data_IF_258860463285
#
_entry.id   IF_258860463285
#
_cell.length_a   1.000
_cell.length_b   1.000
_cell.length_c   1.000
_cell.angle_alpha   90.00
_cell.angle_beta   90.00
_cell.angle_gamma   90.00
#
_symmetry.space_group_name_H-M   'P 1'
#
loop_
_entity.id
_entity.type
_entity.pdbx_description
1 polymer ?
#
# COMPACT_ATOMS: atom_id res chain seq x y z
N UNK A 1 17.78 18.29 -21.46
CA UNK A 1 16.64 17.78 -21.35
C UNK A 1 15.48 17.36 -20.20
N UNK A 2 15.70 16.52 -19.52
CA UNK A 2 14.86 15.55 -18.13
C UNK A 2 15.16 17.03 -17.13
N UNK A 3 16.16 17.61 -16.69
CA UNK A 3 16.22 18.52 -15.87
C UNK A 3 15.28 19.51 -15.88
N UNK A 4 14.90 20.24 -17.00
CA UNK A 4 13.98 21.31 -17.38
C UNK A 4 12.39 20.45 -17.25
N UNK A 5 11.88 19.11 -17.21
CA UNK A 5 10.99 18.63 -17.10
C UNK A 5 10.75 18.97 -15.47
N UNK A 6 11.72 18.17 -14.61
CA UNK A 6 11.98 18.66 -13.26
C UNK A 6 11.88 19.98 -11.99
N UNK A 7 11.84 20.70 -12.91
CA UNK A 7 12.32 22.27 -12.44
C UNK A 7 11.02 23.28 -12.97
N UNK A 8 9.66 22.40 -13.52
CA UNK A 8 8.33 23.55 -14.21
C UNK A 8 7.81 23.29 -13.28
N UNK A 9 7.37 24.66 -12.66
CA UNK A 9 6.60 24.88 -11.16
C UNK A 9 4.69 24.70 -12.18
N UNK A 10 4.36 24.03 -13.04
CA UNK A 10 3.52 23.70 -13.75
C UNK A 10 3.24 22.26 -12.65
N UNK A 11 4.06 21.70 -12.19
CA UNK A 11 3.85 20.42 -11.39
C UNK A 11 3.85 20.63 -9.53
N UNK A 12 3.83 21.70 -9.45
CA UNK A 12 4.35 22.46 -8.04
C UNK A 12 2.53 22.94 -7.17
N UNK A 13 1.77 23.57 -8.88
CA UNK A 13 0.66 24.12 -8.52
C UNK A 13 -1.06 23.20 -8.89
N UNK A 14 -0.61 21.92 -8.47
CA UNK A 14 -2.38 21.43 -7.92
C UNK A 14 -2.66 22.38 -6.52
N UNK A 15 -2.85 23.79 -6.40
CA UNK A 15 -3.88 23.58 -5.66
C UNK A 15 -5.56 23.14 -5.68
N UNK A 16 -4.71 21.96 -4.64
CA UNK A 16 -5.95 21.06 -3.62
C UNK A 16 -6.10 22.44 -2.83
N UNK A 17 -7.09 23.30 -1.85
CA UNK A 17 -7.73 23.52 -1.22
C UNK A 17 -6.95 23.06 -0.22
N UNK A 18 -6.08 22.78 0.07
CA UNK A 18 -5.25 22.44 2.02
C UNK A 18 -6.22 23.50 2.43
N UNK A 19 -7.38 22.60 3.26
CA UNK A 19 -8.19 23.26 4.14
C UNK A 19 -7.06 23.13 5.45
N UNK A 20 -6.88 24.14 5.67
CA UNK A 20 -5.58 24.34 7.01
C UNK A 20 -6.70 23.82 8.06
N UNK A 21 -6.61 22.77 8.67
CA UNK A 21 -7.74 22.37 9.47
C UNK A 21 -6.77 22.66 11.15
N UNK A 22 -6.94 24.43 11.13
CA UNK A 22 -6.56 24.66 12.90
C UNK A 22 -7.38 24.17 13.43
N UNK A 23 -6.29 23.34 14.58
CA UNK A 23 -6.70 22.62 15.83
C UNK A 23 -6.38 24.02 17.11
N UNK A 24 -7.13 24.81 18.04
CA UNK A 24 -6.49 25.35 18.68
C UNK A 24 -6.41 24.76 19.28
N UNK A 25 -5.09 24.41 20.28
CA UNK A 25 -4.51 23.58 20.82
C UNK A 25 -4.42 24.17 22.40
N UNK A 26 -5.19 23.53 23.20
CA UNK A 26 -4.81 23.66 24.08
C UNK A 26 -3.29 23.16 24.60
N UNK A 27 -2.13 23.92 24.85
CA UNK A 27 -1.15 23.65 25.57
C UNK A 27 -1.49 23.74 27.23
N UNK A 28 -1.35 21.94 27.16
CA UNK A 28 -1.60 21.52 28.57
C UNK A 28 -0.19 20.94 28.67
N UNK A 29 0.43 20.60 29.92
CA UNK A 29 1.90 19.63 29.64
C UNK A 29 1.30 18.01 28.78
N UNK A 30 2.13 17.58 28.61
CA UNK A 30 2.02 16.60 27.58
C UNK A 30 1.47 15.70 29.22
N UNK A 31 0.68 14.92 28.72
CA UNK A 31 0.45 13.78 30.28
C UNK A 31 1.29 12.72 29.99
N UNK A 32 1.53 12.15 30.76
CA UNK A 32 2.50 10.74 29.75
C UNK A 32 1.74 9.57 29.78
N UNK A 33 0.14 9.69 29.67
CA UNK A 33 -0.68 8.88 28.65
C UNK A 33 -0.81 9.28 27.20
N UNK A 34 -0.86 10.17 26.62
CA UNK A 34 -0.49 11.14 26.02
C UNK A 34 0.66 10.35 24.92
N UNK A 35 1.42 10.61 25.74
CA UNK A 35 3.08 10.29 25.42
C UNK A 35 3.16 8.58 25.21
N UNK A 36 2.52 7.85 25.91
CA UNK A 36 2.70 6.55 26.15
C UNK A 36 1.69 6.03 24.71
N UNK A 37 0.47 6.19 23.95
CA UNK A 37 -0.58 6.31 23.21
C UNK A 37 0.70 7.02 21.73
N UNK A 38 1.06 7.97 22.02
CA UNK A 38 1.65 8.34 20.70
C UNK A 38 2.43 7.34 20.32
N UNK A 39 3.44 6.56 21.29
CA UNK A 39 4.65 6.06 21.05
C UNK A 39 3.95 4.61 20.51
N UNK A 40 2.54 4.00 21.57
CA UNK A 40 1.97 2.50 20.84
C UNK A 40 1.79 2.91 19.07
N UNK A 41 0.72 4.17 18.85
CA UNK A 41 0.32 3.92 18.26
C UNK A 41 1.29 4.05 16.74
N UNK A 42 2.48 4.89 16.92
CA UNK A 42 3.72 4.64 16.42
C UNK A 42 4.64 3.50 16.06
N UNK A 43 4.66 2.54 16.90
CA UNK A 43 5.02 1.58 16.98
C UNK A 43 4.26 0.30 16.12
N UNK A 44 3.18 0.78 16.33
CA UNK A 44 1.52 -0.47 15.30
C UNK A 44 2.13 -0.12 14.11
N UNK A 45 1.84 1.43 13.99
CA UNK A 45 1.92 1.78 12.59
C UNK A 45 3.01 1.33 12.13
N UNK A 46 4.15 1.57 12.47
CA UNK A 46 5.47 1.20 12.01
C UNK A 46 5.57 -0.12 11.53
N UNK A 47 5.06 -1.50 12.96
CA UNK A 47 5.08 -2.43 13.02
C UNK A 47 4.00 -3.06 11.68
N UNK A 48 2.92 -2.15 11.15
CA UNK A 48 1.67 -2.52 10.14
C UNK A 48 3.36 -2.66 8.90
N UNK A 49 4.09 -1.62 8.60
CA UNK A 49 4.07 -1.03 7.50
C UNK A 49 5.68 -2.19 7.32
N UNK A 50 6.02 -2.75 8.31
CA UNK A 50 6.82 -4.20 8.64
C UNK A 50 6.31 -4.81 7.65
N UNK A 51 5.21 -5.37 8.60
CA UNK A 51 4.02 -7.01 8.04
C UNK A 51 3.33 -5.85 6.42
N UNK A 52 3.33 -5.26 6.12
CA UNK A 52 3.00 -5.37 4.85
C UNK A 52 4.35 -4.98 4.02
N UNK A 53 5.33 -4.52 4.17
CA UNK A 53 6.98 -4.66 3.27
C UNK A 53 6.98 -6.36 3.04
N UNK A 54 6.66 -6.99 4.63
CA UNK A 54 7.30 -8.47 4.62
C UNK A 54 5.99 -9.49 3.43
N UNK A 55 4.75 -8.96 3.67
CA UNK A 55 3.62 -9.51 2.53
C UNK A 55 3.86 -9.11 1.28
N UNK A 56 4.24 -7.79 0.93
CA UNK A 56 4.39 -7.69 -0.12
C UNK A 56 5.31 -7.67 -0.97
N UNK A 57 6.72 -7.99 -0.12
CA UNK A 57 7.85 -8.77 -0.84
C UNK A 57 7.54 -9.39 -2.47
N UNK A 58 6.69 -10.04 -2.32
CA UNK A 58 6.22 -10.94 -3.42
C UNK A 58 5.79 -10.12 -4.71
N UNK A 59 4.85 -8.65 -4.58
CA UNK A 59 4.63 -7.95 -5.24
C UNK A 59 6.24 -7.63 -6.68
N UNK A 60 7.15 -6.98 -6.00
CA UNK A 60 8.30 -6.66 -6.29
C UNK A 60 9.20 -7.70 -7.11
N UNK A 61 9.56 -8.77 -6.36
CA UNK A 61 10.73 -9.85 -6.74
C UNK A 61 10.47 -11.01 -7.18
N UNK A 62 8.53 -11.47 -7.01
CA UNK A 62 8.32 -12.69 -7.32
C UNK A 62 8.14 -13.05 -8.71
N UNK A 63 8.20 -12.02 -9.71
CA UNK A 63 8.65 -12.24 -11.31
C UNK A 63 10.31 -12.26 -10.94
N UNK A 64 11.14 -11.48 -10.78
CA UNK A 64 12.44 -11.20 -11.38
C UNK A 64 13.12 -12.72 -10.49
N UNK A 65 12.98 -13.02 -9.57
CA UNK A 65 13.28 -14.62 -8.40
C UNK A 65 12.96 -15.67 -9.44
N UNK A 66 11.60 -15.76 -9.99
CA UNK A 66 10.77 -16.43 -10.85
C UNK A 66 11.57 -17.44 -12.27
N UNK A 67 12.07 -15.88 -13.16
CA UNK A 67 12.70 -15.93 -13.97
C UNK A 67 13.94 -15.98 -14.02
N UNK A 68 14.63 -16.52 -12.92
CA UNK A 68 16.07 -16.16 -12.67
C UNK A 68 17.27 -14.98 -13.09
N UNK A 69 16.35 -13.90 -13.04
CA UNK A 69 17.09 -12.81 -13.47
C UNK A 69 18.04 -12.44 -12.08
N UNK A 70 17.23 -12.45 -11.09
CA UNK A 70 18.21 -11.99 -10.11
C UNK A 70 18.05 -12.98 -9.35
N UNK A 71 19.11 -13.54 -8.33
CA UNK A 71 19.04 -14.63 -6.77
C UNK A 71 18.47 -13.83 -6.24
N UNK A 72 17.80 -15.21 -5.15
CA UNK A 72 16.56 -14.23 -4.14
C UNK A 72 16.82 -13.84 -3.36
N UNK A 73 17.91 -13.32 -2.90
CA UNK A 73 18.99 -12.62 -1.95
C UNK A 73 19.12 -11.06 -2.63
N UNK A 74 19.67 -10.76 -3.92
CA UNK A 74 19.82 -10.20 -4.56
C UNK A 74 18.54 -8.81 -5.28
N UNK A 75 17.59 -9.99 -4.89
CA UNK A 75 16.37 -9.46 -5.43
C UNK A 75 15.79 -8.80 -4.26
N UNK A 76 15.90 -9.22 -3.29
CA UNK A 76 15.01 -9.02 -1.88
C UNK A 76 16.27 -7.83 -1.91
N UNK A 77 17.24 -7.42 -1.48
CA UNK A 77 17.97 -6.14 -1.20
C UNK A 77 17.75 -5.23 -2.29
N UNK A 78 17.91 -5.45 -3.05
CA UNK A 78 17.37 -4.76 -4.29
C UNK A 78 15.66 -3.69 -3.63
N UNK A 79 15.23 -4.50 -3.95
CA UNK A 79 13.61 -3.95 -3.16
C UNK A 79 13.86 -3.24 -2.28
N UNK A 80 14.27 -3.74 -1.14
CA UNK A 80 14.40 -2.90 -0.24
C UNK A 80 15.25 -1.71 -0.31
N UNK A 81 16.25 -1.72 -0.66
CA UNK A 81 16.73 -0.33 -1.15
C UNK A 81 15.61 0.61 -1.65
N UNK A 82 14.76 0.12 -2.93
CA UNK A 82 14.67 0.75 -3.72
C UNK A 82 12.71 1.56 -3.32
N UNK A 83 12.29 0.54 -2.15
CA UNK A 83 11.48 0.72 -1.18
C UNK A 83 11.75 1.91 -0.16
N UNK A 84 12.98 1.60 0.43
CA UNK A 84 13.44 2.48 1.27
C UNK A 84 13.45 4.12 0.27
N UNK A 85 14.05 4.29 -0.70
CA UNK A 85 14.63 5.06 -1.24
C UNK A 85 12.83 6.17 -1.83
N UNK A 86 11.86 5.02 -2.58
CA UNK A 86 10.36 5.45 -2.72
C UNK A 86 9.91 6.75 -2.48
N UNK A 87 10.06 7.07 -1.17
CA UNK A 87 9.01 7.81 0.01
C UNK A 87 9.80 9.09 -0.15
N UNK A 88 10.89 9.02 -0.63
CA UNK A 88 11.75 10.93 -0.78
C UNK A 88 11.52 11.19 -1.74
N UNK A 89 10.91 9.99 -2.74
CA UNK A 89 10.81 10.83 -4.13
C UNK A 89 9.42 11.68 -5.26
N UNK A 90 8.48 11.02 -4.23
CA UNK A 90 6.97 11.00 -5.07
C UNK A 90 5.90 11.85 -4.40
N UNK A 91 6.56 12.67 -3.01
CA UNK A 91 5.67 13.17 -2.39
C UNK A 91 5.20 12.47 -1.05
N UNK A 92 3.75 13.28 -0.60
CA UNK A 92 3.05 12.52 0.47
C UNK A 92 1.32 12.38 -0.08
N UNK A 93 1.04 12.33 -1.01
CA UNK A 93 -0.11 12.93 -1.67
C UNK A 93 -1.04 11.78 -1.09
N UNK A 94 -1.06 10.47 -1.25
CA UNK A 94 -1.60 9.17 -0.82
C UNK A 94 -1.95 9.32 0.94
N UNK A 95 -0.51 10.02 2.01
CA UNK A 95 -0.78 9.75 3.31
C UNK A 95 -1.81 10.90 3.42
N UNK A 96 -1.39 11.69 3.06
CA UNK A 96 -2.62 13.25 3.28
C UNK A 96 -4.01 12.55 2.57
N UNK A 97 -4.69 11.44 1.63
CA UNK A 97 -5.82 10.95 1.46
C UNK A 97 -6.53 10.10 2.70
N UNK A 98 -5.62 9.03 3.29
CA UNK A 98 -5.47 8.28 4.16
C UNK A 98 -6.13 8.83 5.25
N UNK A 99 -4.67 9.69 6.07
CA UNK A 99 -4.95 10.89 7.35
C UNK A 99 -6.32 11.66 7.02
N UNK A 100 -6.81 12.31 6.24
CA UNK A 100 -8.17 13.18 6.27
C UNK A 100 -9.49 12.62 5.59
N UNK A 101 -9.55 12.12 4.88
CA UNK A 101 -10.48 11.76 3.60
C UNK A 101 -11.36 10.61 4.09
N UNK A 102 -11.07 9.74 5.11
CA UNK A 102 -12.04 8.41 5.22
C UNK A 102 -12.80 8.69 6.97
N UNK A 103 -12.17 9.36 7.75
CA UNK A 103 -12.36 9.57 8.97
C UNK A 103 -12.61 10.74 9.41
N UNK A 104 -13.49 11.79 9.63
CA UNK A 104 -13.79 13.41 9.99
C UNK A 104 -13.05 13.50 11.74
N UNK A 105 -12.12 13.33 11.43
CA UNK A 105 -10.63 13.64 12.87
C UNK A 105 -11.52 15.22 13.45
N UNK A 106 -11.95 15.80 12.34
CA UNK A 106 -11.59 17.32 13.26
C UNK A 106 -13.01 17.14 13.85
N UNK A 107 -13.82 16.74 14.04
CA UNK A 107 -15.35 16.49 15.17
C UNK A 107 -14.52 15.77 16.11
N UNK A 108 -13.66 15.05 16.45
CA UNK A 108 -13.46 14.90 17.72
C UNK A 108 -13.20 15.91 18.80
N UNK A 109 -14.04 15.97 20.00
CA UNK A 109 -13.58 17.03 20.31
C UNK A 109 -12.85 16.17 21.76
N UNK A 110 -12.00 17.24 22.66
CA UNK A 110 -10.87 17.06 23.31
C UNK A 110 -11.04 16.06 24.78
N UNK A 111 -12.05 15.52 24.83
CA UNK A 111 -12.85 14.90 25.67
C UNK A 111 -13.31 13.55 25.38
N UNK A 112 -12.67 13.30 23.67
CA UNK A 112 -12.95 11.76 23.31
C UNK A 112 -11.53 11.53 22.51
N UNK A 113 -9.77 11.97 22.93
CA UNK A 113 -8.94 12.08 22.59
C UNK A 113 -8.68 10.40 22.70
N UNK A 114 -9.17 9.64 23.85
CA UNK A 114 -8.48 8.56 24.45
C UNK A 114 -9.34 7.34 23.23
N UNK A 115 -10.61 7.81 23.48
CA UNK A 115 -11.62 6.76 22.08
C UNK A 115 -11.17 7.39 20.44
N UNK A 116 -10.72 8.03 20.47
CA UNK A 116 -10.22 7.89 18.50
C UNK A 116 -8.68 7.82 19.15
N UNK A 117 -7.98 7.38 19.93
CA UNK A 117 -6.80 6.77 19.41
C UNK A 117 -7.20 5.25 19.74
N UNK A 118 -7.94 4.93 20.38
CA UNK A 118 -8.17 3.57 20.62
C UNK A 118 -8.49 3.29 19.40
N UNK A 119 -9.15 3.92 18.24
CA UNK A 119 -10.25 3.11 17.05
C UNK A 119 -8.59 3.68 16.23
N UNK A 120 -7.38 4.19 15.80
CA UNK A 120 -6.32 4.12 15.35
C UNK A 120 -5.65 2.68 15.76
N UNK A 121 -5.38 2.32 16.96
CA UNK A 121 -4.84 1.22 17.43
C UNK A 121 -5.92 -0.18 17.20
N UNK A 122 -6.95 -0.34 17.45
CA UNK A 122 -8.18 -0.79 16.84
C UNK A 122 -7.95 -1.57 14.89
N UNK A 123 -7.72 -0.08 14.33
CA UNK A 123 -7.69 -0.26 12.75
C UNK A 123 -6.62 -1.12 12.40
N UNK A 124 -5.68 -0.18 13.04
CA UNK A 124 -3.87 -1.26 13.43
C UNK A 124 -4.03 -2.59 13.23
N UNK A 125 -4.11 -3.05 14.38
CA UNK A 125 -4.17 -4.12 15.17
C UNK A 125 -5.57 -5.44 14.00
N UNK A 126 -6.64 -5.24 13.65
CA UNK A 126 -7.19 -5.48 13.26
C UNK A 126 -6.39 -5.77 11.62
N UNK A 127 -6.05 -4.90 10.70
CA UNK A 127 -5.32 -4.70 10.17
C UNK A 127 -3.95 -5.50 9.68
N UNK A 128 -3.09 -5.49 11.14
CA UNK A 128 -2.12 -6.79 10.91
C UNK A 128 -2.28 -7.88 11.29
N UNK A 129 -3.26 -8.14 11.90
CA UNK A 129 -4.10 -9.41 12.22
C UNK A 129 -4.17 -9.70 10.80
N UNK A 130 -4.82 -9.37 10.10
CA UNK A 130 -5.50 -10.32 8.36
C UNK A 130 -4.20 -10.41 7.90
N UNK A 131 -3.66 -9.21 7.68
CA UNK A 131 -1.96 -9.70 6.66
C UNK A 131 -1.10 -10.59 7.45
N UNK A 132 -1.10 -10.64 8.39
CA UNK A 132 -0.21 -12.01 9.63
C UNK A 132 -0.85 -13.90 8.71
N UNK A 133 -2.71 -13.26 9.06
CA UNK A 133 -3.16 -14.45 9.11
C UNK A 133 -3.66 -14.91 7.05
N UNK A 134 -3.54 -13.92 6.19
CA UNK A 134 -3.25 -14.31 4.87
C UNK A 134 -2.31 -14.72 4.20
N UNK A 135 -0.88 -13.89 4.77
CA UNK A 135 0.76 -14.64 4.55
C UNK A 135 0.78 -15.98 5.33
N UNK A 136 0.01 -16.43 6.47
CA UNK A 136 0.40 -17.55 6.61
C UNK A 136 -0.20 -18.70 5.39
N UNK A 137 -1.38 -18.26 5.38
CA UNK A 137 -2.16 -18.89 4.25
C UNK A 137 -1.26 -19.05 2.41
N UNK A 138 -0.45 -18.14 2.60
CA UNK A 138 0.15 -17.54 1.25
C UNK A 138 -0.82 -17.27 0.41
N UNK A 139 -1.92 -16.52 0.82
CA UNK A 139 -3.20 -15.78 0.00
C UNK A 139 -2.55 -14.11 -0.16
N UNK A 140 -2.11 -13.59 -1.45
CA UNK A 140 -1.79 -12.81 -1.89
C UNK A 140 -2.92 -11.83 -1.63
N UNK A 141 -3.26 -10.96 -0.62
CA UNK A 141 -4.61 -10.05 -0.25
C UNK A 141 -3.75 -8.67 -0.20
N UNK A 142 -4.71 -7.37 0.35
CA UNK A 142 -4.45 -6.25 0.07
C UNK A 142 -4.15 -5.54 1.26
N UNK A 143 -3.23 -5.02 1.56
CA UNK A 143 -2.81 -3.98 2.99
C UNK A 143 -3.55 -2.64 3.03
N UNK A 144 -3.56 -2.51 2.03
CA UNK A 144 -4.59 -1.46 1.57
C UNK A 144 -5.93 -1.51 1.96
N UNK A 145 -6.77 -2.61 1.48
CA UNK A 145 -7.76 -2.75 1.61
C UNK A 145 -8.03 -3.36 3.44
N UNK A 146 -7.35 -4.11 3.93
CA UNK A 146 -7.13 -4.49 5.03
C UNK A 146 -6.81 -3.29 6.13
N UNK A 147 -6.50 -2.05 5.69
CA UNK A 147 -6.22 -0.83 6.66
C UNK A 147 -7.30 -0.51 6.66
N UNK A 148 -7.97 0.20 5.06
CA UNK A 148 -9.62 0.85 4.80
C UNK A 148 -9.97 0.22 5.95
N UNK A 149 -10.77 -1.25 5.95
CA UNK A 149 -11.38 -1.82 6.41
C UNK A 149 -11.42 -2.10 7.49
N UNK A 150 -10.40 -1.60 8.24
CA UNK A 150 -9.73 -1.65 10.16
C UNK A 150 -10.67 -0.13 9.99
N UNK A 151 -10.10 0.79 9.20
CA UNK A 151 -10.50 2.26 9.90
C UNK A 151 -11.92 2.14 10.19
N UNK A 152 -12.92 1.42 8.70
CA UNK A 152 -14.19 1.63 8.95
C UNK A 152 -14.89 1.03 9.62
N UNK A 153 -14.14 -0.70 10.56
CA UNK A 153 -14.84 -1.79 10.92
C UNK A 153 -15.01 -0.73 12.47
N UNK A 154 -13.06 0.05 12.74
CA UNK A 154 -13.65 0.70 14.12
C UNK A 154 -13.96 1.75 14.67
N UNK A 155 -14.58 2.72 13.38
CA UNK A 155 -15.55 3.83 13.28
C UNK A 155 -16.71 3.57 13.55
N UNK A 156 -16.81 2.36 12.54
CA UNK A 156 -18.70 1.29 12.82
C UNK A 156 -19.09 0.92 14.36
N UNK A 157 -18.58 0.33 14.89
CA UNK A 157 -18.19 0.44 16.44
C UNK A 157 -17.87 1.09 17.41
N UNK A 158 -17.20 2.05 17.50
CA UNK A 158 -16.64 3.11 18.37
C UNK A 158 -18.10 4.59 18.17
N UNK A 159 -18.68 4.87 17.43
CA UNK A 159 -19.54 6.38 16.53
C UNK A 159 -20.41 6.01 15.64
N UNK A 160 -20.67 4.77 14.98
CA UNK A 160 -21.62 4.55 14.43
C UNK A 160 -21.07 5.08 12.54
N UNK A 161 -21.85 4.96 11.64
CA UNK A 161 -21.86 5.60 11.04
C UNK A 161 -21.48 7.39 10.82
N UNK A 162 -21.82 7.84 10.84
CA UNK A 162 -21.48 9.33 10.89
C UNK A 162 -20.69 10.16 10.87
N UNK A 163 -19.47 9.44 11.51
CA UNK A 163 -17.93 10.01 11.42
C UNK A 163 -17.35 9.22 10.44
N UNK A 164 -18.02 8.75 9.26
CA UNK A 164 -17.49 8.32 8.05
C UNK A 164 -17.21 9.24 6.93
N UNK A 165 -16.04 9.76 6.44
CA UNK A 165 -16.49 10.71 5.31
C UNK A 165 -16.67 9.93 3.87
N UNK A 166 -18.59 9.27 3.55
CA UNK A 166 -18.58 8.73 2.69
C UNK A 166 -18.30 9.16 1.48
N UNK A 167 -17.69 10.69 1.13
CA UNK A 167 -17.15 10.73 -0.73
C UNK A 167 -15.68 10.43 -0.41
N UNK A 168 -15.29 10.45 0.41
CA UNK A 168 -13.68 10.48 0.71
C UNK A 168 -13.75 8.71 0.76
N UNK A 169 -14.19 7.69 1.47
CA UNK A 169 -14.68 6.23 1.36
C UNK A 169 -14.54 5.80 -0.10
N UNK A 170 -15.94 6.27 -0.25
CA UNK A 170 -16.13 6.09 -1.88
C UNK A 170 -14.95 5.93 -3.04
N UNK A 171 -14.31 7.32 -3.12
CA UNK A 171 -13.46 7.69 -3.37
C UNK A 171 -12.18 6.43 -3.58
N UNK A 172 -11.62 6.28 -2.21
CA UNK A 172 -10.68 4.96 -1.65
C UNK A 172 -11.17 3.69 -2.52
N UNK A 173 -12.39 3.49 -1.85
CA UNK A 173 -12.85 2.39 -2.59
C UNK A 173 -12.94 2.06 -4.16
N UNK A 174 -13.22 3.24 -4.88
CA UNK A 174 -13.07 3.25 -6.71
C UNK A 174 -11.68 2.94 -6.88
N UNK A 175 -10.99 3.76 -6.23
CA UNK A 175 -9.55 3.33 -7.01
C UNK A 175 -9.25 2.11 -6.72
N UNK A 176 -9.14 1.58 -5.62
CA UNK A 176 -8.45 -0.16 -5.25
C UNK A 176 -10.11 -0.99 -6.25
N UNK A 177 -10.95 -0.94 -6.21
CA UNK A 177 -11.53 -1.68 -7.42
C UNK A 177 -11.20 -1.14 -8.78
N UNK A 178 -10.75 -0.24 -9.17
CA UNK A 178 -10.30 0.17 -9.91
C UNK A 178 -8.87 -0.08 -10.44
N UNK A 179 -7.98 -0.57 -9.51
CA UNK A 179 -6.42 -0.73 -9.83
C UNK A 179 -6.42 -1.82 -10.50
N UNK A 180 -7.20 -3.14 -9.92
CA UNK A 180 -7.01 -4.46 -10.51
C UNK A 180 -7.12 -4.35 -12.09
N UNK A 181 -8.46 -3.65 -12.61
CA UNK A 181 -8.96 -3.65 -13.61
C UNK A 181 -7.50 -2.85 -14.60
N UNK A 182 -6.78 -2.29 -14.32
CA UNK A 182 -5.78 -1.10 -15.07
C UNK A 182 -4.90 -1.77 -15.08
N UNK A 183 -4.04 -2.95 -13.88
CA UNK A 183 -3.30 -3.80 -14.27
C UNK A 183 -3.78 -4.51 -15.07
N UNK A 184 -4.46 -5.43 -15.24
CA UNK A 184 -5.18 -6.41 -16.12
C UNK A 184 -4.96 -5.85 -17.57
N UNK A 185 -5.53 -4.13 -17.69
CA UNK A 185 -5.79 -3.74 -19.48
C UNK A 185 -4.12 -3.64 -19.24
N UNK A 186 -3.28 -2.81 -18.73
CA UNK A 186 -1.93 -1.96 -19.31
C UNK A 186 -0.92 -3.65 -19.11
N UNK A 187 -1.31 -4.66 -18.54
CA UNK A 187 -0.13 -5.91 -18.76
C UNK A 187 -0.56 -6.41 -19.65
N UNK A 188 -1.68 -6.83 -20.55
CA UNK A 188 -2.89 -7.06 -21.96
C UNK A 188 -2.13 -6.08 -22.74
N UNK A 189 -1.80 -4.80 -22.94
CA UNK A 189 -1.76 -4.16 -23.89
C UNK A 189 0.04 -3.53 -23.86
N UNK A 190 0.60 -3.55 -23.02
CA UNK A 190 1.99 -3.88 -22.99
C UNK A 190 2.76 -4.82 -23.32
N UNK A 191 1.96 -5.83 -22.93
CA UNK A 191 2.52 -6.88 -23.65
C UNK A 191 2.30 -7.56 -24.97
N UNK A 192 1.08 -6.97 -25.35
CA UNK A 192 0.90 -7.01 -27.22
C UNK A 192 1.70 -6.19 -27.92
N UNK A 193 1.93 -4.93 -26.91
CA UNK A 193 2.71 -3.80 -27.77
C UNK A 193 3.82 -4.24 -27.89
N UNK A 194 4.73 -4.95 -26.38
CA UNK A 194 5.94 -5.60 -26.51
C UNK A 194 6.61 -6.83 -27.77
N UNK A 195 5.65 -7.48 -27.53
CA UNK A 195 6.07 -8.77 -28.20
C UNK A 195 5.06 -8.54 -30.17
N UNK A 196 4.68 -7.43 -30.51
CA UNK A 196 4.62 -6.30 -31.85
C UNK A 196 5.43 -6.37 -31.95
N UNK A 197 6.16 -5.44 -31.31
CA UNK A 197 7.84 -4.77 -31.48
C UNK A 197 8.48 -5.42 -31.84
N UNK A 198 8.70 -6.65 -30.65
CA UNK A 198 9.44 -7.89 -31.14
C UNK A 198 9.36 -8.66 -31.84
N UNK A 199 8.28 -9.03 -32.87
CA UNK A 199 8.53 -9.95 -33.81
C UNK A 199 9.39 -10.52 -34.53
N UNK A 200 10.24 -9.46 -35.13
CA UNK A 200 11.56 -10.23 -36.10
C UNK A 200 12.94 -9.93 -34.93
N UNK A 201 12.74 -10.48 -33.64
CA UNK A 201 13.70 -10.32 -32.70
C UNK A 201 14.41 -11.71 -32.64
N UNK A 202 15.36 -11.09 -32.63
CA UNK A 202 16.67 -12.69 -32.71
C UNK A 202 16.47 -13.27 -31.24
N UNK A 203 17.02 -14.58 -30.64
CA UNK A 203 17.34 -15.31 -29.47
C UNK A 203 18.27 -14.83 -28.51
N UNK A 204 18.78 -13.75 -29.25
CA UNK A 204 19.54 -13.06 -27.99
C UNK A 204 18.76 -11.99 -27.38
N UNK A 205 17.57 -11.51 -27.80
CA UNK A 205 16.49 -10.77 -27.37
C UNK A 205 16.08 -11.12 -25.65
N UNK A 206 16.37 -12.57 -25.56
CA UNK A 206 16.11 -12.94 -23.95
C UNK A 206 17.03 -12.26 -23.04
N UNK A 207 18.52 -11.91 -23.36
CA UNK A 207 19.31 -11.17 -22.43
C UNK A 207 18.95 -10.33 -22.51
N UNK A 208 18.32 -8.88 -23.82
CA UNK A 208 17.57 -7.76 -23.43
C UNK A 208 16.85 -7.86 -21.85
N UNK A 209 15.99 -8.61 -22.21
CA UNK A 209 14.55 -8.82 -21.55
C UNK A 209 14.88 -9.25 -19.98
N UNK A 210 16.17 -10.13 -20.06
CA UNK A 210 16.81 -10.50 -18.23
C UNK A 210 17.34 -8.77 -17.58
N UNK A 211 18.01 -8.35 -18.64
CA UNK A 211 18.46 -6.79 -18.15
C UNK A 211 17.47 -5.96 -18.25
N UNK A 212 16.16 -5.79 -19.04
CA UNK A 212 15.41 -4.67 -18.62
C UNK A 212 14.64 -5.10 -17.75
N UNK A 213 14.13 -6.22 -17.65
CA UNK A 213 13.22 -6.93 -15.98
C UNK A 213 14.07 -6.46 -14.61
N UNK A 214 15.29 -6.12 -14.53
CA UNK A 214 16.15 -5.69 -13.49
C UNK A 214 15.46 -4.18 -13.61
N UNK A 215 15.39 -3.41 -14.19
CA UNK A 215 15.42 -1.94 -14.43
C UNK A 215 13.80 -1.70 -13.90
N UNK A 216 12.47 -2.23 -14.69
CA UNK A 216 11.22 -2.55 -14.79
C UNK A 216 11.34 -2.87 -12.75
N UNK A 217 11.78 -3.80 -12.52
CA UNK A 217 11.77 -4.27 -11.06
C UNK A 217 12.12 -2.93 -10.22
N UNK A 218 13.21 -2.30 -10.25
CA UNK A 218 13.79 -0.97 -9.91
C UNK A 218 12.62 -0.35 -9.91
N UNK A 219 11.78 0.30 -10.59
CA UNK A 219 10.83 1.09 -11.05
C UNK A 219 9.61 1.00 -10.06
N UNK A 220 9.20 -0.61 -10.38
CA UNK A 220 8.39 -1.14 -9.30
C UNK A 220 8.37 -1.18 -7.98
N UNK A 221 9.51 -1.63 -7.77
CA UNK A 221 10.03 -1.32 -6.07
C UNK A 221 10.18 -0.12 -5.65
N UNK A 222 10.28 1.40 -6.95
CA UNK A 222 10.35 2.63 -6.19
C UNK A 222 8.99 3.01 -6.04
N UNK A 223 7.82 2.41 -6.93
CA UNK A 223 6.82 3.11 -7.02
C UNK A 223 5.91 2.18 -6.03
N UNK A 224 5.82 1.01 -5.16
CA UNK A 224 5.20 0.39 -4.04
C UNK A 224 5.65 1.50 -2.73
N UNK A 225 7.02 1.07 -2.61
CA UNK A 225 7.19 2.00 -1.65
C UNK A 225 6.96 3.26 -1.70
N UNK A 226 7.17 4.14 -2.46
CA UNK A 226 6.40 5.35 -2.37
C UNK A 226 4.77 5.14 -2.37
N UNK A 227 3.97 4.18 -2.86
CA UNK A 227 2.72 3.95 -2.33
C UNK A 227 2.20 3.22 -0.97
N UNK A 228 3.01 2.07 -0.35
CA UNK A 228 2.53 1.55 0.09
C UNK A 228 2.88 2.46 1.77
N UNK A 229 4.59 2.77 2.09
CA UNK A 229 4.51 3.59 2.75
C UNK A 229 3.84 4.89 3.46
N UNK A 230 3.13 5.03 2.63
CA UNK A 230 2.19 5.89 3.01
C UNK A 230 1.24 6.38 3.41
N UNK A 231 0.61 4.79 3.48
CA UNK A 231 -0.63 4.76 4.75
C UNK A 231 -0.33 4.79 5.68
N UNK A 232 0.88 4.41 6.11
CA UNK A 232 1.32 4.60 7.64
C UNK A 232 1.55 5.90 8.22
N UNK A 233 2.07 6.90 7.02
CA UNK A 233 2.27 8.03 7.19
C UNK A 233 1.48 9.08 7.77
N UNK A 234 0.05 8.55 6.79
CA UNK A 234 -1.33 8.94 7.25
C UNK A 234 -1.79 8.80 8.52
N UNK A 235 -1.82 7.59 8.92
CA UNK A 235 -2.41 6.98 10.50
C UNK A 235 -1.23 7.64 11.10
N UNK A 236 -0.16 7.67 11.53
CA UNK A 236 0.79 8.76 12.34
C UNK A 236 0.23 9.94 12.50
N UNK A 237 0.50 10.99 11.08
CA UNK A 237 0.13 12.10 11.10
C UNK A 237 -1.48 12.30 11.43
N UNK A 238 -1.90 11.70 11.15
CA UNK A 238 -3.34 11.79 11.60
C UNK A 238 -3.63 11.62 13.19
N UNK A 239 -2.59 10.61 13.96
CA UNK A 239 -2.75 10.21 15.50
C UNK A 239 -2.22 11.33 15.95
N UNK A 240 -1.32 12.18 15.70
CA UNK A 240 0.01 13.25 15.98
C UNK A 240 -1.34 14.44 15.90
N UNK A 241 -2.10 15.05 15.49
CA UNK A 241 -2.71 15.45 15.46
C UNK A 241 -4.09 15.38 16.58
N UNK A 242 -4.64 14.06 16.05
CA UNK A 242 -5.76 14.11 17.48
C UNK A 242 -4.86 14.01 18.71
N UNK A 243 -3.56 13.61 19.20
CA UNK A 243 -3.00 14.14 20.36
C UNK A 243 -2.94 15.43 20.73
N UNK A 244 -2.84 16.46 19.63
CA UNK A 244 -2.34 17.64 19.97
C UNK A 244 -0.48 17.62 19.51
N UNK A 245 0.08 17.19 19.29
CA UNK A 245 1.08 16.68 19.41
C UNK A 245 1.78 17.97 18.04
N UNK A 246 1.27 17.90 16.83
CA UNK A 246 0.81 18.49 15.68
C UNK A 246 0.07 19.53 15.11
N UNK A 247 0.07 20.61 15.24
CA UNK A 247 -1.47 21.57 15.08
C UNK A 247 -2.06 21.82 13.39
N UNK A 248 -1.08 20.64 12.70
CA UNK A 248 -1.73 20.54 10.93
C UNK A 248 -1.33 19.56 10.63
N UNK A 249 -2.12 19.24 9.85
CA UNK A 249 -2.02 17.64 9.11
C UNK A 249 -0.61 17.80 8.56
N UNK A 250 0.47 17.57 8.43
CA UNK A 250 2.06 17.97 7.98
C UNK A 250 2.40 17.00 8.35
N UNK A 251 3.31 16.39 7.49
CA UNK A 251 3.90 14.58 7.69
C UNK A 251 5.54 14.99 7.83
N UNK A 252 6.20 15.22 9.24
CA UNK A 252 7.09 15.40 9.08
C UNK A 252 8.30 14.34 8.74
N UNK A 253 9.39 14.99 8.35
CA UNK A 253 10.37 13.94 7.65
C UNK A 253 11.15 12.89 8.35
N UNK A 254 10.97 12.75 10.54
CA UNK A 254 11.17 11.74 10.57
C UNK A 254 10.44 10.45 10.33
N UNK A 255 8.68 10.88 10.36
CA UNK A 255 7.95 9.93 9.85
C UNK A 255 7.94 9.23 8.37
N UNK A 256 8.43 10.22 7.49
CA UNK A 256 8.99 9.50 5.89
C UNK A 256 9.92 8.69 6.17
N UNK A 257 11.41 9.19 6.83
CA UNK A 257 11.99 7.80 7.27
C UNK A 257 12.09 6.71 7.90
N UNK A 258 11.18 6.77 8.78
CA UNK A 258 10.77 5.64 9.89
C UNK A 258 9.87 4.45 9.25
N UNK A 259 8.97 5.34 8.21
CA UNK A 259 8.04 4.48 7.51
C UNK A 259 8.96 3.91 6.40
N UNK A 260 9.68 4.58 5.76
CA UNK A 260 10.67 3.59 5.31
C UNK A 260 11.26 2.76 5.17
N UNK A 261 12.04 2.78 6.70
CA UNK A 261 12.61 2.01 7.01
C UNK A 261 11.96 0.59 7.34
N UNK A 262 10.89 1.09 8.16
CA UNK A 262 9.57 -0.20 8.29
C UNK A 262 9.25 -1.46 7.41
N UNK A 263 9.63 -0.43 6.35
CA UNK A 263 8.38 -0.97 4.60
C UNK A 263 9.53 -2.28 3.97
N UNK A 264 11.09 -1.08 4.03
CA UNK A 264 12.17 -1.82 3.56
C UNK A 264 12.67 -2.88 4.64
N UNK A 265 12.94 -2.93 5.63
CA UNK A 265 13.03 -4.22 6.55
C UNK A 265 11.78 -5.21 6.45
N UNK A 266 10.49 -4.91 6.13
CA UNK A 266 9.97 -6.02 6.09
C UNK A 266 10.05 -6.47 4.67
N UNK A 267 10.49 -5.98 3.53
CA UNK A 267 10.48 -6.56 2.63
C UNK A 267 12.07 -7.44 2.22
N UNK A 268 13.12 -6.64 2.89
CA UNK A 268 14.17 -7.20 3.50
C UNK A 268 14.16 -8.62 3.79
N UNK A 269 13.26 -8.80 4.92
CA UNK A 269 12.87 -10.53 5.43
C UNK A 269 11.90 -11.14 4.21
N UNK A 270 11.26 -10.98 3.89
CA UNK A 270 10.68 -11.33 2.29
C UNK A 270 9.45 -12.65 2.57
N UNK A 271 8.60 -12.48 1.83
CA UNK A 271 7.46 -13.15 1.93
C UNK A 271 6.99 -14.54 1.10
N UNK A 272 7.84 -15.39 1.34
CA UNK A 272 8.27 -16.61 0.90
C UNK A 272 7.25 -17.59 0.03
N UNK A 273 6.42 -17.35 1.31
CA UNK A 273 5.04 -18.20 0.97
C UNK A 273 4.05 -17.49 -0.18
N UNK A 274 4.37 -16.11 -0.44
CA UNK A 274 3.18 -15.31 -1.50
C UNK A 274 4.17 -14.92 -2.55
N UNK A 275 5.22 -15.24 -2.62
CA UNK A 275 6.01 -15.31 -3.70
C UNK A 275 6.08 -15.85 -4.29
N UNK A 276 6.51 -17.60 -3.30
CA UNK A 276 5.97 -18.99 -4.53
C UNK A 276 4.53 -18.59 -5.58
N UNK A 277 3.21 -18.18 -4.61
CA UNK A 277 2.03 -18.22 -5.40
C UNK A 277 2.14 -17.05 -6.32
N UNK A 278 2.80 -15.80 -6.13
CA UNK A 278 2.79 -14.75 -7.46
C UNK A 278 3.36 -15.32 -8.76
N UNK A 279 4.86 -15.70 -8.48
CA UNK A 279 5.74 -16.27 -9.47
C UNK A 279 5.71 -17.01 -10.11
N UNK A 280 4.86 -18.13 -9.46
CA UNK A 280 4.62 -19.62 -10.22
C UNK A 280 3.30 -20.34 -10.23
N UNK A 281 2.31 -19.71 -9.36
CA UNK A 281 1.31 -20.50 -9.46
C UNK A 281 0.15 -19.54 -10.02
N UNK A 282 0.12 -18.50 -10.21
CA UNK A 282 -0.72 -17.96 -11.51
C UNK A 282 -0.44 -17.89 -12.92
N UNK A 283 0.62 -18.08 -13.29
CA UNK A 283 0.93 -18.06 -14.35
C UNK A 283 2.71 -18.52 -14.48
N UNK A 284 3.03 -19.15 -15.67
CA UNK A 284 4.91 -19.56 -16.29
C UNK A 284 4.98 -18.13 -16.52
N UNK A 285 5.59 -17.55 -15.93
CA UNK A 285 6.51 -16.56 -16.22
C UNK A 285 7.96 -16.76 -17.22
N UNK A 286 7.88 -16.10 -18.42
CA UNK A 286 9.06 -15.83 -18.61
C UNK A 286 9.84 -14.19 -18.95
N UNK A 287 10.81 -14.18 -18.94
CA UNK A 287 11.81 -12.64 -18.74
C UNK A 287 11.09 -11.26 -19.45
N UNK A 288 10.55 -11.50 -20.22
CA UNK A 288 9.10 -10.48 -20.90
C UNK A 288 8.36 -10.23 -20.37
N UNK A 289 8.16 -11.62 -19.79
CA UNK A 289 6.65 -11.60 -19.18
C UNK A 289 6.43 -10.38 -17.66
N UNK A 290 7.58 -11.33 -17.38
CA UNK A 290 8.24 -10.30 -16.14
C UNK A 290 8.65 -8.85 -16.19
N UNK A 291 8.98 -8.48 -17.29
CA UNK A 291 9.42 -7.00 -18.16
C UNK A 291 8.06 -6.57 -17.97
N UNK A 292 7.21 -6.89 -18.87
CA UNK A 292 5.79 -6.23 -19.11
C UNK A 292 5.12 -6.06 -17.83
N UNK A 293 4.91 -7.03 -17.00
CA UNK A 293 4.01 -6.92 -15.81
C UNK A 293 4.70 -6.16 -15.08
N UNK A 294 6.29 -5.94 -14.53
CA UNK A 294 6.51 -5.17 -14.22
C UNK A 294 6.09 -3.79 -14.63
N UNK A 295 6.57 -3.69 -15.49
CA UNK A 295 6.30 -2.18 -16.13
C UNK A 295 5.11 -1.76 -15.76
N UNK A 296 4.10 -2.18 -16.54
CA UNK A 296 2.56 -2.13 -16.23
C UNK A 296 2.01 -1.79 -14.45
N UNK A 297 2.57 -2.55 -14.35
CA UNK A 297 2.13 -2.49 -12.53
C UNK A 297 3.16 -1.43 -12.13
N UNK A 298 4.22 -0.61 -12.11
CA UNK A 298 4.87 0.69 -11.90
C UNK A 298 4.24 1.74 -11.97
N UNK A 299 3.99 1.49 -13.82
CA UNK A 299 3.64 2.81 -14.49
C UNK A 299 1.53 3.45 -13.57
N UNK A 300 0.80 1.77 -13.28
CA UNK A 300 -0.08 2.26 -12.37
C UNK A 300 -0.14 2.56 -10.98
N UNK A 301 0.80 1.63 -10.44
CA UNK A 301 0.87 2.40 -8.94
C UNK A 301 1.75 3.78 -8.95
N UNK A 302 2.94 4.12 -9.21
CA UNK A 302 3.36 5.34 -9.49
C UNK A 302 2.41 6.46 -9.56
N UNK A 303 1.49 6.37 -10.77
CA UNK A 303 0.51 7.00 -11.72
C UNK A 303 -0.58 7.52 -10.43
N UNK A 304 -1.01 6.54 -9.75
CA UNK A 304 -2.27 6.74 -8.65
C UNK A 304 -1.75 7.17 -7.71
N UNK A 305 -0.64 7.03 -6.96
CA UNK A 305 0.24 7.61 -6.21
C UNK A 305 0.65 9.38 -6.30
N UNK A 306 0.87 9.83 -7.33
CA UNK A 306 0.91 11.21 -7.84
C UNK A 306 -0.48 11.41 -7.75
N UNK A 307 -1.23 11.22 -7.78
CA UNK A 307 -2.62 11.76 -8.15
C UNK A 307 -3.57 11.22 -6.45
N UNK A 308 -2.71 10.66 -5.16
CA UNK A 308 -3.00 10.49 -4.06
C UNK A 308 -4.63 9.73 -4.05
N UNK A 309 -4.27 8.56 -5.04
CA UNK A 309 -4.92 7.53 -5.29
C UNK A 309 -3.96 6.29 -4.28
N UNK A 310 -4.77 6.09 -3.24
CA UNK A 310 -4.30 4.81 -2.28
C UNK A 310 -4.63 3.43 -3.04
N UNK A 311 -4.12 3.10 -3.98
CA UNK A 311 -4.21 1.70 -4.60
C UNK A 311 -3.91 0.51 -3.99
N UNK A 312 -4.03 -1.16 -3.82
CA UNK A 312 -4.15 -2.28 -3.84
C UNK A 312 -3.00 -2.50 -4.37
N UNK A 313 -1.37 -2.26 -4.48
CA UNK A 313 -0.22 -2.70 -4.96
C UNK A 313 -0.49 -3.97 -5.55
N UNK A 314 -1.05 -5.20 -4.76
CA UNK A 314 -1.10 -6.65 -4.87
C UNK A 314 -1.65 -7.20 -5.73
N UNK A 315 -3.41 -6.40 -5.79
CA UNK A 315 -4.19 -6.34 -6.38
C UNK A 315 -3.48 -6.36 -8.21
N UNK A 316 -2.80 -4.51 -8.65
CA UNK A 316 -2.42 -4.35 -9.63
C UNK A 316 -1.29 -5.14 -10.28
N UNK A 317 -0.35 -5.77 -9.32
CA UNK A 317 0.67 -6.60 -9.92
C UNK A 317 0.43 -7.90 -9.84
N UNK A 318 -0.72 -8.31 -9.24
CA UNK A 318 -1.48 -10.05 -9.86
C UNK A 318 -2.21 -9.94 -11.09
N UNK A 319 -2.99 -8.69 -11.19
CA UNK A 319 -3.69 -8.37 -12.26
C UNK A 319 -2.78 -8.17 -13.52
N UNK A 320 -1.91 -7.41 -13.35
CA UNK A 320 -1.23 -7.10 -14.75
C UNK A 320 -0.21 -8.80 -14.91
N UNK A 321 -0.06 -9.26 -14.19
CA UNK A 321 0.68 -11.00 -14.12
C UNK A 321 -0.14 -11.45 -15.05
N UNK A 322 -1.76 -11.57 -14.56
CA UNK A 322 -2.73 -12.32 -15.31
C UNK A 322 -3.22 -11.54 -16.51
N UNK A 323 -3.45 -10.17 -16.61
CA UNK A 323 -3.06 -9.53 -18.02
C UNK A 323 -2.38 -9.82 -18.94
N UNK A 324 -1.00 -10.47 -18.92
CA UNK A 324 0.19 -10.68 -19.44
C UNK A 324 0.18 -11.65 -19.96
N UNK A 325 -0.24 -13.02 -19.39
CA UNK A 325 -0.76 -14.04 -19.72
C UNK A 325 -1.43 -14.57 -20.46
N UNK A 326 -2.89 -13.59 -20.20
CA UNK A 326 -4.19 -13.71 -21.02
C UNK A 326 -3.90 -12.72 -22.35
N UNK A 327 -3.04 -12.02 -21.95
CA UNK A 327 -2.23 -11.30 -23.64
C UNK A 327 -1.90 -12.51 -24.63
N UNK A 328 -0.99 -13.39 -24.12
CA UNK A 328 -0.69 -14.26 -24.98
C UNK A 328 -1.49 -15.38 -25.34
N UNK A 329 -2.25 -16.14 -24.65
CA UNK A 329 -3.46 -16.79 -24.39
C UNK A 329 -4.59 -16.61 -23.14
N UNK A 330 -5.65 -16.68 -22.81
CA UNK A 330 -6.51 -16.83 -22.31
C UNK A 330 -6.27 -17.86 -21.46
N UNK A 331 -6.18 -19.38 -21.90
CA UNK A 331 -6.29 -20.36 -21.19
C UNK A 331 -4.80 -21.11 -20.61
N UNK A 332 -3.28 -19.98 -20.76
CA UNK A 332 -2.32 -19.76 -20.19
C UNK A 332 -2.55 -19.14 -18.68
N UNK A 333 -3.17 -18.99 -18.70
CA UNK A 333 -3.58 -18.05 -16.62
C UNK A 333 -4.02 -19.42 -15.72
N UNK A 334 -3.91 -19.65 -14.75
CA UNK A 334 -4.37 -21.13 -13.97
C UNK A 334 -5.70 -19.78 -13.48
N UNK A 335 -6.81 -20.02 -13.98
CA UNK A 335 -8.04 -19.22 -12.97
C UNK A 335 -8.33 -19.58 -12.26
N UNK A 336 -8.16 -20.89 -11.72
CA UNK A 336 -8.33 -21.50 -10.48
C UNK A 336 -7.60 -20.96 -9.36
N UNK A 337 -6.39 -20.77 -9.48
CA UNK A 337 -5.73 -19.68 -8.48
C UNK A 337 -6.48 -18.57 -8.55
N UNK A 338 -6.04 -17.46 -9.90
CA UNK A 338 -6.87 -16.64 -10.57
C UNK A 338 -8.61 -16.43 -9.28
N UNK A 339 -9.04 -16.97 -9.18
CA UNK A 339 -10.43 -17.19 -8.57
C UNK A 339 -10.37 -17.00 -7.15
N UNK A 340 -9.62 -17.65 -6.62
CA UNK A 340 -8.85 -17.68 -4.77
C UNK A 340 -8.33 -16.83 -4.41
N UNK A 341 -7.65 -16.07 -5.11
CA UNK A 341 -6.73 -14.66 -5.19
C UNK A 341 -7.83 -13.11 -5.08
N UNK A 342 -8.72 -14.15 -6.46
CA UNK A 342 -10.07 -12.22 -6.30
C UNK A 342 -10.72 -12.77 -4.98
N UNK A 343 -11.33 -13.77 -4.86
CA UNK A 343 -12.21 -14.23 -3.71
C UNK A 343 -11.42 -13.57 -2.21
N UNK A 344 -9.96 -13.31 -2.24
CA UNK A 344 -9.30 -13.30 -0.89
C UNK A 344 -9.55 -11.78 -0.84
N UNK A 345 -9.42 -10.77 -1.82
CA UNK A 345 -9.43 -9.20 -2.04
C UNK A 345 -11.12 -9.25 -1.51
N UNK A 346 -11.73 -9.83 -1.99
CA UNK A 346 -13.32 -9.47 -1.36
C UNK A 346 -13.56 -9.56 0.28
N UNK A 347 -12.75 -10.67 0.35
CA UNK A 347 -13.07 -10.92 1.77
C UNK A 347 -12.24 -9.74 3.12
N UNK A 348 -11.01 -9.72 2.12
CA UNK A 348 -10.34 -8.62 2.93
C UNK A 348 -11.14 -7.52 3.74
N UNK A 349 -11.77 -6.60 2.85
CA UNK A 349 -12.21 -5.92 3.86
C UNK A 349 -13.33 -5.86 5.23
N UNK A 350 -14.08 -6.83 5.00
CA UNK A 350 -15.05 -7.25 6.08
C UNK A 350 -14.30 -8.02 7.00
N UNK A 351 -13.20 -9.04 6.85
CA UNK A 351 -12.64 -9.35 7.51
C UNK A 351 -12.22 -8.63 8.56
N UNK A 352 -11.19 -7.78 8.13
CA UNK A 352 -10.46 -6.64 8.81
C UNK A 352 -11.20 -5.70 9.45
N UNK A 353 -12.40 -5.39 8.92
CA UNK A 353 -13.37 -4.54 9.48
C UNK A 353 -14.19 -5.17 10.82
N UNK A 354 -14.40 -6.54 10.58
CA UNK A 354 -15.08 -7.45 11.88
C UNK A 354 -13.37 -7.59 12.68
N UNK A 355 -12.55 -7.77 12.16
CA UNK A 355 -10.94 -7.98 13.75
C UNK A 355 -10.69 -6.53 14.06
N UNK A 356 -10.52 -4.81 13.36
CA UNK A 356 -10.94 -4.14 13.98
C UNK A 356 -11.93 -3.75 15.22
N UNK A 357 -12.98 -3.95 14.90
CA UNK A 357 -14.29 -4.25 15.62
C UNK A 357 -13.77 -5.03 16.76
N UNK A 358 -13.78 -5.96 16.55
CA UNK A 358 -13.67 -6.85 17.86
C UNK A 358 -11.92 -6.16 18.53
N UNK A 359 -11.14 -6.42 17.84
CA UNK A 359 -10.03 -5.02 18.91
C UNK A 359 -10.57 -3.71 19.55
N UNK A 360 -11.09 -2.81 18.96
CA UNK A 360 -11.94 -1.88 19.66
C UNK A 360 -12.93 -2.37 21.06
N UNK A 361 -13.50 -3.10 20.68
CA UNK A 361 -14.29 -3.64 21.72
C UNK A 361 -13.43 -4.43 22.84
N UNK A 362 -12.81 -5.31 22.79
CA UNK A 362 -11.43 -5.39 23.57
C UNK A 362 -10.66 -4.60 24.56
N UNK A 363 -10.53 -3.47 23.82
CA UNK A 363 -9.71 -2.56 24.16
C UNK A 363 -11.01 -1.41 25.34
N UNK A 364 -11.90 -1.57 25.14
CA UNK A 364 -13.17 -0.89 26.15
C UNK A 364 -13.26 -1.80 26.86
N UNK A 365 -13.48 -2.93 26.77
CA UNK A 365 -13.47 -3.81 27.86
C UNK A 365 -12.60 -3.99 29.23
N UNK A 366 -11.06 -3.46 28.87
CA UNK A 366 -9.81 -3.45 29.78
C UNK A 366 -9.99 -2.01 30.31
N UNK A 367 -10.59 -1.07 29.47
CA UNK A 367 -10.53 0.37 30.02
C UNK A 367 -11.52 1.11 29.29
N UNK A 368 -13.20 1.02 30.33
CA UNK A 368 -13.95 1.46 30.24
C UNK A 368 -13.88 3.12 29.72
N UNK A 369 -12.83 4.00 30.46
CA UNK A 369 -12.73 5.03 30.36
C UNK A 369 -11.88 5.90 29.09
N UNK A 370 -11.16 4.69 27.99
CA UNK A 370 -10.81 4.54 26.75
C UNK A 370 -12.24 4.73 25.50
#
# INVERSE_FOLDING_TARGET
>A
MLLKILTNPIFFHYNLSIQVIKFEGRRSPIEGWTLFFAILVIALALFFDYTNGFHDAANVVATIITTGALSPRKALLMAAICEFIGPFLFGTAVAQTIGTNIVDVTSFHSDVIDLSISLVVAALVGAIAWNLITWFWGLPSSSSHALVGGMVGAVLVAYGPDKIIWKGLIYVVCVLILSPVLGLIFGTLFFKVTIHLSRNATPKAKYFFNRMQILSSIALSLSHGANDAQKSMGLITMSLVILGLSPTFHIPFWVIASCAVAIALGTASGGWRIIKTMGVRIYRLRSVHAFCAQTSSAAVILGAALFGGPVSTTHVVSSSIMGVGAGQRISAVRWGVAKNIILAWFITIPASAVMAGLSFFLIRMIHPKF
#
